data_IF_240686623404
#
_entry.id   IF_240686623404
#
_cell.length_a   1.000
_cell.length_b   1.000
_cell.length_c   1.000
_cell.angle_alpha   90.00
_cell.angle_beta   90.00
_cell.angle_gamma   90.00
#
_symmetry.space_group_name_H-M   'P 1'
#
loop_
_entity.id
_entity.type
_entity.pdbx_description
1 polymer ?
#
# COMPACT_ATOMS: atom_id res chain seq x y z
N UNK A 1 -0.96 6.52 -21.92
CA UNK A 1 -1.65 5.15 -21.82
C UNK A 1 -3.01 6.05 -20.88
N UNK A 2 -3.46 4.83 -21.05
CA UNK A 2 -5.07 5.53 -20.28
C UNK A 2 -4.51 4.79 -18.44
N UNK A 3 -4.65 5.58 -17.68
CA UNK A 3 -4.37 5.29 -16.49
C UNK A 3 -5.31 5.06 -15.54
N UNK A 4 -6.68 4.11 -16.22
CA UNK A 4 -7.59 3.15 -15.47
C UNK A 4 -6.64 1.76 -15.39
N UNK A 5 -6.04 1.43 -15.99
CA UNK A 5 -5.31 -0.13 -16.27
C UNK A 5 -4.43 -0.22 -14.62
N UNK A 6 -4.53 0.40 -13.60
CA UNK A 6 -3.38 0.39 -12.69
C UNK A 6 -4.17 -0.17 -11.52
N UNK A 7 -5.72 0.20 -11.03
CA UNK A 7 -6.75 -0.12 -10.27
C UNK A 7 -7.74 0.22 -10.90
N UNK A 8 -8.63 -1.30 -10.44
CA UNK A 8 -9.82 -1.34 -10.89
C UNK A 8 -10.65 -0.51 -10.07
N UNK A 9 -11.17 0.45 -9.82
CA UNK A 9 -11.99 1.62 -8.79
C UNK A 9 -13.47 1.44 -9.16
N UNK A 10 -13.63 0.93 -9.83
CA UNK A 10 -15.28 -0.22 -9.74
C UNK A 10 -15.45 -0.83 -8.86
N UNK A 11 -14.45 -2.24 -8.57
CA UNK A 11 -14.62 -3.28 -8.02
C UNK A 11 -13.94 -2.72 -6.78
N UNK A 12 -13.11 -1.37 -6.68
CA UNK A 12 -12.48 -1.21 -5.38
C UNK A 12 -13.67 -1.04 -4.16
N UNK A 13 -14.54 0.07 -4.97
CA UNK A 13 -15.71 0.39 -4.12
C UNK A 13 -16.73 -0.74 -3.62
N UNK A 14 -16.50 -1.78 -4.47
CA UNK A 14 -17.47 -2.89 -3.85
C UNK A 14 -17.36 -3.75 -2.64
N UNK A 15 -18.13 -3.73 -1.72
CA UNK A 15 -18.06 -4.82 -0.68
C UNK A 15 -17.84 -6.34 -0.62
N UNK A 16 -16.53 -6.47 0.02
CA UNK A 16 -15.93 -8.20 -0.18
C UNK A 16 -16.70 -8.87 0.33
N UNK A 17 -17.82 -8.39 1.43
CA UNK A 17 -18.42 -9.41 1.40
C UNK A 17 -19.70 -8.95 1.89
N UNK A 18 -21.21 -9.47 1.70
CA UNK A 18 -22.08 -8.67 2.18
C UNK A 18 -22.20 -8.17 3.64
N UNK A 19 -21.47 -9.64 4.70
CA UNK A 19 -21.50 -9.27 6.12
C UNK A 19 -20.41 -8.42 6.30
N UNK A 20 -19.26 -8.36 5.81
CA UNK A 20 -17.65 -7.92 5.55
C UNK A 20 -17.65 -7.04 4.74
N UNK A 21 -18.28 -5.93 4.37
CA UNK A 21 -17.76 -5.09 3.65
C UNK A 21 -16.65 -4.49 3.51
N UNK A 22 -15.91 -4.66 4.27
CA UNK A 22 -14.05 -4.56 4.74
C UNK A 22 -13.63 -5.69 4.22
N UNK A 23 -13.91 -6.97 4.36
CA UNK A 23 -13.40 -8.66 4.04
C UNK A 23 -13.08 -8.72 5.70
N UNK A 24 -11.41 -9.51 5.45
CA UNK A 24 -11.21 -9.86 6.59
C UNK A 24 -9.80 -9.04 7.25
N UNK A 25 -9.37 -8.79 8.38
CA UNK A 25 -8.03 -8.01 8.82
C UNK A 25 -6.81 -9.31 8.54
N UNK A 26 -5.93 -8.23 7.60
CA UNK A 26 -4.89 -9.46 6.90
C UNK A 26 -3.88 -9.78 7.83
N UNK A 27 -3.97 -9.01 9.21
CA UNK A 27 -3.29 -9.61 10.15
C UNK A 27 -3.33 -10.54 11.27
N UNK A 28 -4.72 -10.69 10.58
CA UNK A 28 -5.33 -12.19 11.58
C UNK A 28 -4.96 -13.42 10.59
N UNK A 29 -4.52 -13.17 9.71
CA UNK A 29 -4.09 -14.82 9.13
C UNK A 29 -2.44 -14.91 9.55
N UNK A 30 -2.03 -15.23 10.12
CA UNK A 30 -0.61 -15.89 10.56
C UNK A 30 -0.16 -17.16 10.52
N UNK A 31 -0.85 -17.85 9.79
CA UNK A 31 -0.36 -19.38 8.75
C UNK A 31 1.23 -19.00 7.77
N UNK A 32 1.94 -20.13 8.15
CA UNK A 32 3.01 -19.85 7.18
C UNK A 32 3.04 -19.21 5.60
N UNK A 33 1.68 -19.46 5.22
CA UNK A 33 0.97 -18.78 3.76
C UNK A 33 0.67 -17.91 3.19
N UNK A 34 0.60 -16.98 4.75
CA UNK A 34 -0.18 -15.46 4.90
C UNK A 34 0.77 -14.69 3.49
N UNK A 35 -0.91 -14.27 2.59
CA UNK A 35 -0.48 -12.96 1.90
C UNK A 35 0.36 -11.52 2.43
N UNK A 36 -0.69 -11.21 3.65
CA UNK A 36 0.06 -10.21 4.08
C UNK A 36 1.51 -10.14 4.45
N UNK A 37 2.18 -11.24 5.46
CA UNK A 37 3.54 -11.34 5.88
C UNK A 37 4.30 -11.24 4.68
N UNK A 38 4.05 -12.32 3.35
CA UNK A 38 4.37 -12.15 2.35
C UNK A 38 5.02 -11.22 1.11
N UNK A 39 3.67 -9.75 1.26
CA UNK A 39 3.65 -8.81 0.70
C UNK A 39 4.62 -7.48 1.67
N UNK A 40 4.47 -8.06 3.20
CA UNK A 40 5.31 -7.10 4.07
C UNK A 40 6.64 -7.57 4.21
N UNK A 41 7.39 -8.94 3.62
CA UNK A 41 8.79 -8.93 3.58
C UNK A 41 9.05 -8.64 2.11
N UNK A 42 8.71 -8.57 1.49
CA UNK A 42 8.89 -7.66 0.16
C UNK A 42 8.98 -6.23 -0.25
N UNK A 43 8.51 -5.76 0.80
CA UNK A 43 8.29 -4.63 0.75
C UNK A 43 9.45 -4.34 1.56
N UNK A 44 9.53 -4.91 2.71
CA UNK A 44 11.04 -4.80 3.50
C UNK A 44 12.59 -4.85 2.80
N UNK A 45 12.13 -6.06 2.06
CA UNK A 45 13.63 -6.50 1.32
C UNK A 45 13.67 -5.18 0.29
N UNK A 46 12.59 -4.30 -0.26
CA UNK A 46 13.02 -3.60 -1.42
C UNK A 46 13.12 -2.50 -0.82
N UNK A 47 12.84 -2.23 0.24
CA UNK A 47 13.38 -0.88 1.22
C UNK A 47 14.74 -1.07 1.96
N UNK A 48 15.16 -2.00 1.65
CA UNK A 48 16.21 -2.61 1.93
C UNK A 48 17.44 -2.17 1.23
N UNK A 49 16.90 -2.77 -0.15
CA UNK A 49 17.93 -2.90 -1.56
C UNK A 49 18.14 -0.98 -1.73
N UNK A 50 16.86 -0.62 -1.91
CA UNK A 50 16.89 0.80 -2.03
C UNK A 50 18.16 1.71 -0.92
N UNK A 51 18.14 1.56 0.42
CA UNK A 51 18.89 1.67 1.47
C UNK A 51 20.49 1.35 1.42
N UNK A 52 20.52 0.29 0.31
CA UNK A 52 21.80 -0.24 0.11
C UNK A 52 22.31 0.44 -1.11
N UNK A 53 21.37 1.19 -2.33
CA UNK A 53 21.98 1.83 -3.42
C UNK A 53 22.22 3.39 -3.36
N UNK A 54 21.47 3.55 -2.41
CA UNK A 54 21.68 5.08 -1.90
C UNK A 54 22.81 5.03 -1.19
N UNK A 55 23.53 4.22 -0.47
CA UNK A 55 24.99 4.39 0.20
C UNK A 55 25.64 4.50 -0.73
N UNK A 56 25.35 4.16 -2.29
CA UNK A 56 26.44 3.69 -3.05
C UNK A 56 26.25 5.15 -4.27
N UNK A 57 25.51 5.94 -4.31
CA UNK A 57 25.17 6.84 -5.55
C UNK A 57 24.76 6.26 -6.15
N UNK A 58 24.48 4.99 -6.81
CA UNK A 58 24.13 4.55 -7.85
C UNK A 58 22.44 4.73 -8.32
N UNK A 59 21.76 3.58 -9.28
CA UNK A 59 20.54 3.96 -10.03
C UNK A 59 19.31 3.36 -9.88
N UNK A 60 18.58 3.77 -9.14
CA UNK A 60 17.46 3.60 -8.65
C UNK A 60 16.52 2.80 -9.65
N UNK A 61 16.52 3.16 -10.98
CA UNK A 61 15.98 2.45 -12.14
C UNK A 61 15.93 0.92 -11.88
N UNK A 62 16.87 0.07 -11.30
CA UNK A 62 17.32 -1.32 -11.38
C UNK A 62 16.51 -1.99 -10.08
N UNK A 63 16.12 -0.86 -9.47
CA UNK A 63 15.52 -1.73 -8.21
C UNK A 63 13.97 -1.70 -8.50
N UNK A 64 13.25 -0.99 -9.45
CA UNK A 64 12.01 -0.85 -10.01
C UNK A 64 11.11 -2.28 -10.30
N UNK A 65 12.08 -3.14 -10.21
CA UNK A 65 11.22 -4.58 -10.66
C UNK A 65 10.87 -5.62 -9.02
N UNK A 66 11.95 -5.02 -7.90
CA UNK A 66 11.56 -4.91 -6.77
C UNK A 66 10.36 -4.92 -5.97
N UNK A 67 9.78 -3.92 -6.64
CA UNK A 67 8.09 -2.94 -6.14
C UNK A 67 7.18 -3.49 -6.97
N UNK A 68 7.35 -3.75 -8.16
CA UNK A 68 6.44 -4.36 -8.96
C UNK A 68 5.40 -5.50 -8.36
N UNK A 69 5.93 -6.33 -7.59
CA UNK A 69 4.62 -7.46 -6.57
C UNK A 69 4.07 -6.74 -5.99
N UNK A 70 4.39 -5.84 -5.32
CA UNK A 70 2.95 -4.98 -4.90
C UNK A 70 2.61 -4.51 -5.83
N UNK A 71 3.14 -3.58 -6.58
CA UNK A 71 1.77 -2.95 -7.58
C UNK A 71 0.99 -4.04 -8.49
N UNK A 72 1.15 -4.89 -8.19
CA UNK A 72 0.52 -5.80 -8.96
C UNK A 72 -0.21 -6.43 -8.47
N UNK A 73 -0.01 -7.11 -6.97
CA UNK A 73 -0.76 -7.79 -5.90
C UNK A 73 -1.84 -7.34 -5.19
N UNK A 74 -1.59 -6.37 -4.94
CA UNK A 74 -1.85 -5.17 -3.77
C UNK A 74 -3.05 -4.73 -4.53
N UNK A 75 -3.47 -4.58 -5.57
CA UNK A 75 -4.81 -4.07 -6.13
C UNK A 75 -5.78 -4.99 -6.08
N UNK A 76 -5.37 -6.44 -6.16
CA UNK A 76 -6.23 -7.60 -6.30
C UNK A 76 -6.39 -7.91 -4.93
N UNK A 77 -5.50 -7.35 -3.84
CA UNK A 77 -6.21 -8.03 -2.70
C UNK A 77 -7.17 -6.97 -2.05
N UNK A 78 -6.72 -5.85 -2.27
CA UNK A 78 -8.40 -4.59 -1.92
C UNK A 78 -9.08 -4.77 -2.63
N UNK A 79 -9.27 -5.13 -3.76
CA UNK A 79 -10.62 -5.59 -4.69
C UNK A 79 -11.23 -6.49 -4.02
N UNK A 80 -10.80 -7.80 -4.23
CA UNK A 80 -11.12 -9.10 -3.04
C UNK A 80 -11.23 -9.54 -2.09
N UNK A 81 -10.49 -9.16 -1.37
CA UNK A 81 -10.33 -9.83 0.21
C UNK A 81 -10.34 -8.84 1.30
N UNK A 82 -10.08 -7.68 1.39
CA UNK A 82 -9.87 -6.99 2.39
C UNK A 82 -9.49 -5.55 1.84
N UNK A 83 -10.13 -4.59 2.66
CA UNK A 83 -10.26 -3.05 2.64
C UNK A 83 -9.11 -2.59 3.70
N UNK A 84 -7.68 -2.21 3.66
CA UNK A 84 -6.41 -1.94 4.46
C UNK A 84 -5.83 -0.64 3.67
N UNK A 85 -5.62 0.19 5.34
CA UNK A 85 -4.71 1.46 5.06
C UNK A 85 -3.36 1.21 4.57
N UNK A 86 -2.74 0.00 5.44
CA UNK A 86 -1.58 -0.06 5.50
C UNK A 86 -1.08 -0.65 4.01
N UNK A 87 -2.01 -1.52 3.04
CA UNK A 87 -2.02 -2.30 1.95
C UNK A 87 -1.74 -0.56 0.91
N UNK A 88 -2.94 0.31 1.29
CA UNK A 88 -3.10 1.26 0.61
C UNK A 88 -2.20 2.29 0.59
N UNK A 89 -1.07 1.77 1.83
CA UNK A 89 0.38 3.01 1.99
C UNK A 89 1.45 2.04 1.11
N UNK A 90 1.63 0.73 1.31
CA UNK A 90 2.02 -0.08 0.37
C UNK A 90 1.69 0.08 -1.13
N UNK A 91 0.92 0.22 -1.69
CA UNK A 91 0.24 0.49 -3.19
C UNK A 91 0.80 1.76 -3.81
N UNK A 92 0.97 3.38 -2.53
CA UNK A 92 1.65 4.35 -3.30
C UNK A 92 3.01 4.34 -2.95
N UNK A 93 3.71 3.71 -1.67
CA UNK A 93 4.70 3.55 -2.74
C UNK A 93 5.68 2.88 -3.56
N UNK A 94 4.50 1.49 -4.26
CA UNK A 94 5.26 0.70 -4.93
C UNK A 94 4.60 1.42 -6.54
N UNK A 95 3.16 2.20 -6.82
CA UNK A 95 3.01 2.63 -7.58
C UNK A 95 4.43 3.78 -8.05
N UNK A 96 4.40 4.66 -6.52
CA UNK A 96 5.62 5.74 -7.32
C UNK A 96 6.92 5.97 -7.63
N UNK A 97 6.95 4.19 -7.26
CA UNK A 97 8.53 3.69 -7.86
C UNK A 97 8.42 2.83 -9.37
N UNK A 98 7.13 2.15 -9.85
CA UNK A 98 7.14 1.96 -10.81
C UNK A 98 6.75 2.54 -11.62
N UNK A 99 5.75 3.67 -11.34
CA UNK A 99 4.87 4.58 -12.70
C UNK A 99 4.62 5.70 -12.05
N UNK A 100 5.67 6.76 -11.21
CA UNK A 100 6.25 7.58 -11.03
C UNK A 100 4.88 8.62 -10.19
N UNK A 101 4.66 10.08 -11.07
CA UNK A 101 3.50 11.27 -10.31
C UNK A 101 1.79 10.19 -10.90
N UNK A 102 1.97 9.51 -12.06
CA UNK A 102 0.65 8.55 -12.44
C UNK A 102 0.19 7.87 -11.45
N UNK A 103 1.09 7.06 -10.67
CA UNK A 103 1.13 5.94 -9.81
C UNK A 103 0.58 6.89 -8.83
N UNK A 104 1.29 8.09 -8.27
CA UNK A 104 0.79 8.15 -6.93
C UNK A 104 -0.77 9.36 -7.24
N UNK A 105 -0.72 9.31 -7.88
CA UNK A 105 -2.19 9.85 -8.42
C UNK A 105 -3.24 8.72 -8.42
N UNK A 106 -3.14 7.89 -8.75
CA UNK A 106 -3.65 6.55 -8.86
C UNK A 106 -3.93 5.89 -7.02
N UNK A 107 -2.75 5.93 -6.79
CA UNK A 107 -2.86 4.93 -5.01
C UNK A 107 -3.60 6.39 -3.93
N UNK A 108 -3.29 7.49 -4.05
CA UNK A 108 -4.13 8.32 -3.06
C UNK A 108 -5.80 8.65 -4.00
N UNK A 109 -5.91 8.50 -4.88
CA UNK A 109 -7.42 7.86 -5.49
C UNK A 109 -8.13 6.82 -5.20
N UNK A 110 -7.11 5.72 -5.03
CA UNK A 110 -7.45 4.47 -4.47
C UNK A 110 -7.77 4.46 -2.71
N UNK A 111 -6.70 5.11 -2.02
CA UNK A 111 -6.69 6.12 -0.40
C UNK A 111 -8.04 6.51 -0.50
N UNK A 112 -7.79 7.70 -0.69
CA UNK A 112 -9.41 8.17 -0.85
C UNK A 112 -10.67 8.08 -0.87
N UNK A 113 -10.81 6.58 -1.87
CA UNK A 113 -12.21 6.00 -1.86
C UNK A 113 -12.59 4.86 -0.89
N UNK A 114 -11.53 4.14 -0.55
CA UNK A 114 -11.32 3.30 0.79
C UNK A 114 -11.69 3.99 1.87
N UNK A 115 -11.42 4.91 2.08
CA UNK A 115 -11.93 6.09 3.12
C UNK A 115 -13.16 6.57 3.32
N UNK A 116 -13.69 7.10 1.82
CA UNK A 116 -15.08 7.74 2.13
C UNK A 116 -16.12 6.50 2.24
N UNK A 117 -15.85 5.20 1.70
CA UNK A 117 -16.66 3.70 0.89
C UNK A 117 -16.70 3.04 2.65
N UNK A 118 -15.42 2.73 3.06
CA UNK A 118 -15.31 1.80 4.39
C UNK A 118 -14.87 2.17 5.81
N UNK A 119 -14.92 3.71 5.88
CA UNK A 119 -14.15 4.46 6.80
C UNK A 119 -14.64 3.82 8.68
N UNK A 120 -16.24 3.11 8.51
CA UNK A 120 -16.19 2.32 9.52
C UNK A 120 -15.88 1.02 9.75
N UNK A 121 -15.38 0.43 9.15
CA UNK A 121 -14.74 -1.41 9.16
C UNK A 121 -13.08 -0.94 8.27
N UNK A 122 -12.93 -0.24 7.69
CA UNK A 122 -11.48 -0.54 7.06
C UNK A 122 -10.44 -0.51 7.93
N UNK A 123 -9.72 -1.59 7.97
CA UNK A 123 -8.31 -1.81 8.68
C UNK A 123 -7.41 -1.08 8.23
N UNK A 124 -6.59 -0.76 9.17
CA UNK A 124 -6.76 -1.31 10.83
C UNK A 124 -8.24 -0.86 11.72
N UNK A 125 -8.56 -1.42 12.15
CA UNK A 125 -9.22 -0.48 13.13
C UNK A 125 -8.76 0.14 14.34
N UNK A 126 -9.52 1.50 14.52
CA UNK A 126 -8.92 2.41 15.72
C UNK A 126 -9.25 1.09 17.02
N UNK A 127 -7.84 1.30 17.92
CA UNK A 127 -7.79 0.48 19.18
C UNK A 127 -8.11 1.71 20.58
N UNK A 128 -8.11 1.34 21.81
CA UNK A 128 -8.19 2.06 22.90
C UNK A 128 -7.08 3.32 23.05
N UNK A 129 -6.43 3.30 22.49
CA UNK A 129 -5.37 4.40 22.11
C UNK A 129 -5.73 5.36 20.95
N UNK A 130 -7.34 4.98 20.14
CA UNK A 130 -7.74 5.97 19.16
C UNK A 130 -7.26 5.51 17.56
N UNK A 131 -7.16 6.69 17.03
CA UNK A 131 -6.73 6.51 15.53
C UNK A 131 -5.73 6.57 15.24
N UNK A 132 -4.60 6.27 16.02
CA UNK A 132 -3.49 6.46 15.74
C UNK A 132 -2.79 5.56 14.94
N UNK A 133 -2.99 4.29 15.65
CA UNK A 133 -2.11 2.87 14.69
C UNK A 133 -3.37 2.50 13.39
N UNK A 134 -4.71 3.63 13.86
CA UNK A 134 -5.05 3.34 12.27
C UNK A 134 -4.58 3.93 10.85
N UNK A 135 -4.19 5.31 11.36
CA UNK A 135 -3.61 6.34 10.36
C UNK A 135 -1.75 6.23 10.31
N UNK A 136 -1.57 5.82 10.88
CA UNK A 136 0.06 5.53 11.02
C UNK A 136 0.77 4.68 9.39
N UNK A 137 0.14 4.15 9.17
CA UNK A 137 0.31 3.40 7.60
C UNK A 137 0.53 4.77 6.74
N UNK A 138 -0.67 5.96 6.60
CA UNK A 138 -0.19 6.90 6.07
C UNK A 138 0.72 8.19 6.59
N UNK A 139 0.92 8.40 7.65
CA UNK A 139 1.88 9.05 8.22
C UNK A 139 3.14 8.47 8.07
N UNK A 140 3.44 7.41 7.62
CA UNK A 140 5.08 6.37 7.15
C UNK A 140 5.26 6.92 5.65
N UNK A 141 4.50 7.53 5.41
CA UNK A 141 4.84 7.37 3.76
C UNK A 141 5.30 8.90 3.87
N UNK A 142 4.98 9.86 4.89
CA UNK A 142 5.63 11.23 4.81
C UNK A 142 6.99 11.17 5.54
N UNK A 143 7.29 10.25 6.42
CA UNK A 143 8.43 9.55 7.41
C UNK A 143 7.69 9.96 8.91
N UNK A 144 8.58 9.69 10.01
CA UNK A 144 8.40 9.70 11.54
C UNK A 144 9.56 10.69 12.04
N UNK A 145 10.70 10.23 11.67
CA UNK A 145 12.27 10.86 12.21
C UNK A 145 12.99 10.43 10.64
N UNK A 146 12.69 10.92 9.54
CA UNK A 146 13.73 10.66 8.42
C UNK A 146 13.35 10.98 7.49
N UNK A 147 13.44 10.98 6.49
CA UNK A 147 12.61 11.43 4.73
C UNK A 147 11.58 9.78 4.87
N UNK A 148 10.34 10.15 3.91
CA UNK A 148 9.24 10.06 4.31
C UNK A 148 9.71 8.71 2.77
N UNK A 149 8.61 7.27 3.03
CA UNK A 149 8.37 6.97 1.69
C UNK A 149 8.75 7.25 0.34
N UNK A 150 8.27 8.29 0.15
CA UNK A 150 8.16 9.33 -1.23
C UNK A 150 9.13 10.35 -1.41
N UNK A 151 10.43 10.91 -0.10
CA UNK A 151 10.60 12.14 -0.88
C UNK A 151 11.98 11.21 -1.83
N UNK A 152 12.28 10.53 -1.88
CA UNK A 152 13.69 9.77 -2.79
C UNK A 152 12.92 9.70 -3.82
N UNK A 153 11.88 8.51 -3.96
CA UNK A 153 11.15 8.43 -5.44
C UNK A 153 11.06 9.65 -6.19
N UNK A 154 10.38 10.80 -5.46
CA UNK A 154 9.96 11.83 -6.26
C UNK A 154 11.06 13.11 -6.76
N UNK A 155 12.49 12.84 -6.11
CA UNK A 155 13.20 13.67 -6.20
C UNK A 155 14.21 13.44 -7.45
#
# INVERSE_FOLDING_TARGET
MEYSELIDFDMLINAVDASAPAGIDPRSDISPTSQYYQLKDIRGQARANERALLAEDEDFQALISDWRPLSEKIPQVLCSSTKDLEYAAWLIEALCRTHGFAGLAAGFKATRLLIEHFWTCLYPLPDEDGMEMRIAPLIGLNGYEGDGALITPIL
#
